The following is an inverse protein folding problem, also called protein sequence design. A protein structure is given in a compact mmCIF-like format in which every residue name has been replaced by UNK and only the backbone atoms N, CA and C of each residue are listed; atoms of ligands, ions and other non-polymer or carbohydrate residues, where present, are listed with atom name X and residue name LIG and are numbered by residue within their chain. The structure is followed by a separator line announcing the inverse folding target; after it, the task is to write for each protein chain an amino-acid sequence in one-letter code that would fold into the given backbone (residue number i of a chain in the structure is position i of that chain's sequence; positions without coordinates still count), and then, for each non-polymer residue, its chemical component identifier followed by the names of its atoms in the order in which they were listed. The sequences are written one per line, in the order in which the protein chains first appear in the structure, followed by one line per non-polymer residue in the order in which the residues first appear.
data_IF_890689375940
#
_entry.id   IF_890689375940
#
_cell.length_a   1.000
_cell.length_b   1.000
_cell.length_c   1.000
_cell.angle_alpha   90.00
_cell.angle_beta   90.00
_cell.angle_gamma   90.00
#
_symmetry.space_group_name_H-M   'P 1'
#
loop_
_entity.id
_entity.type
_entity.pdbx_description
1 polymer ?
#
# COMPACT_ATOMS: atom_id res chain seq x y z
N UNK A 1 16.66 3.69 3.78
CA UNK A 1 15.12 3.10 4.05
C UNK A 1 15.56 1.55 4.67
N UNK A 2 14.72 0.83 5.54
CA UNK A 2 14.57 -0.26 6.26
C UNK A 2 13.18 -0.77 5.79
N UNK A 3 12.44 -1.53 4.37
CA UNK A 3 11.65 -1.82 3.99
C UNK A 3 11.23 -2.72 4.51
N UNK A 4 9.77 -2.45 4.79
CA UNK A 4 8.43 -3.98 5.53
C UNK A 4 7.37 -4.02 4.40
N UNK A 5 7.50 -5.14 3.77
CA UNK A 5 6.23 -5.30 2.69
C UNK A 5 4.81 -6.32 3.58
N UNK A 6 4.12 -5.62 3.41
CA UNK A 6 2.55 -6.06 4.13
C UNK A 6 1.92 -6.54 3.27
N UNK A 7 1.69 -7.46 2.40
CA UNK A 7 0.81 -8.28 1.75
C UNK A 7 -0.30 -9.22 2.19
N UNK A 8 -1.50 -9.22 1.36
CA UNK A 8 -2.29 -10.61 1.88
C UNK A 8 -2.92 -11.23 0.66
N UNK A 9 -3.47 -12.56 0.86
CA UNK A 9 -4.06 -13.11 -0.33
C UNK A 9 -5.26 -12.69 -0.72
N UNK A 10 -6.39 -12.03 -0.34
CA UNK A 10 -7.55 -10.84 -0.64
C UNK A 10 -7.38 -9.70 -0.22
N UNK A 11 -8.94 -8.96 -0.50
CA UNK A 11 -9.22 -7.75 -0.66
C UNK A 11 -9.66 -8.19 1.19
N UNK A 12 -9.65 -6.84 2.45
CA UNK A 12 -10.48 -6.98 3.26
C UNK A 12 -10.29 -7.74 4.34
N UNK A 13 -8.88 -8.19 4.19
CA UNK A 13 -8.46 -9.25 5.15
C UNK A 13 -7.98 -9.22 6.05
N UNK A 14 -7.83 -7.90 6.52
CA UNK A 14 -7.37 -6.85 7.87
C UNK A 14 -5.59 -6.74 7.35
N UNK A 15 -5.25 -6.41 6.16
CA UNK A 15 -4.12 -5.93 6.26
C UNK A 15 -3.32 -4.76 6.85
N UNK A 16 -5.01 -3.57 5.95
CA UNK A 16 -4.56 -2.09 7.32
C UNK A 16 -4.39 -2.40 8.50
N UNK A 17 -5.28 -3.72 9.12
CA UNK A 17 -5.43 -3.23 10.74
C UNK A 17 -4.00 -4.11 11.41
N UNK A 18 -2.95 -4.92 10.49
CA UNK A 18 -1.74 -5.46 10.88
C UNK A 18 -0.81 -4.38 10.66
N UNK A 19 -0.81 -3.09 9.31
CA UNK A 19 -0.11 -2.64 9.33
C UNK A 19 0.09 -1.31 10.65
N UNK A 20 -1.41 -0.90 10.34
CA UNK A 20 -1.51 0.16 11.86
C UNK A 20 -1.34 -0.63 13.26
N UNK A 21 -1.27 -1.39 13.09
CA UNK A 21 -0.62 -2.31 14.68
C UNK A 21 1.14 -2.43 14.98
N UNK A 22 1.32 -2.53 13.43
CA UNK A 22 3.02 -2.82 13.58
C UNK A 22 3.31 -1.22 13.85
N UNK A 23 2.72 -0.43 13.34
CA UNK A 23 2.97 1.20 13.65
C UNK A 23 2.99 2.06 14.73
N UNK A 24 1.50 1.06 15.33
CA UNK A 24 1.45 1.78 16.44
C UNK A 24 2.68 1.38 17.54
N UNK A 25 2.78 -0.27 17.84
CA UNK A 25 3.61 -1.38 18.54
C UNK A 25 4.84 -0.69 18.40
N UNK A 26 5.23 -0.29 17.54
CA UNK A 26 6.67 0.29 17.09
C UNK A 26 6.93 1.98 16.73
N UNK A 27 6.35 2.88 17.62
CA UNK A 27 6.36 4.17 17.28
C UNK A 27 7.20 4.92 17.18
N UNK A 28 8.10 4.62 18.49
CA UNK A 28 9.77 4.91 18.15
C UNK A 28 10.43 4.79 16.85
N UNK A 29 10.28 4.17 15.59
CA UNK A 29 10.99 4.07 14.77
C UNK A 29 10.36 5.26 13.52
N UNK A 30 9.49 5.87 13.98
CA UNK A 30 8.99 6.90 13.09
C UNK A 30 9.11 6.55 11.71
N UNK A 31 7.12 5.54 11.62
CA UNK A 31 7.57 5.05 10.13
C UNK A 31 6.99 5.81 9.19
N UNK A 32 7.13 5.86 8.04
CA UNK A 32 6.42 6.32 6.74
C UNK A 32 5.90 5.29 6.42
N UNK A 33 4.41 5.32 6.36
CA UNK A 33 3.55 4.17 5.77
C UNK A 33 2.95 4.59 4.38
N UNK A 34 2.96 3.69 3.36
CA UNK A 34 2.38 3.55 1.89
C UNK A 34 1.46 2.58 2.06
N UNK A 35 0.22 3.39 1.13
CA UNK A 35 -0.73 2.70 0.54
C UNK A 35 -0.30 2.56 -1.05
N UNK A 36 -0.56 1.13 -1.43
CA UNK A 36 -0.42 0.72 -3.14
C UNK A 36 -1.67 -0.06 -2.96
N UNK A 37 -3.08 1.46 -3.75
CA UNK A 37 -4.43 0.56 -4.67
C UNK A 37 -3.73 0.51 -5.94
N UNK A 38 -4.12 -0.68 -6.87
CA UNK A 38 -4.66 -1.08 -8.08
C UNK A 38 -5.77 -1.48 -8.46
N UNK A 39 -6.49 -0.55 -9.20
CA UNK A 39 -7.45 -0.84 -9.66
C UNK A 39 -7.55 -0.97 -10.95
N UNK A 40 -8.81 -1.93 -11.68
CA UNK A 40 -9.03 -1.85 -13.29
C UNK A 40 -10.49 -2.28 -13.11
N UNK A 41 -10.96 -2.23 -14.29
CA UNK A 41 -12.02 -2.41 -15.03
C UNK A 41 -13.15 -1.94 -14.26
N UNK A 42 -13.25 -0.06 -14.78
CA UNK A 42 -14.13 0.76 -14.31
C UNK A 42 -14.25 1.03 -12.72
N UNK A 43 -13.36 0.91 -11.95
CA UNK A 43 -12.91 1.06 -10.78
C UNK A 43 -12.43 2.31 -10.44
N UNK A 44 -12.78 3.37 -9.99
CA UNK A 44 -12.24 4.61 -9.24
C UNK A 44 -10.81 4.42 -8.73
N UNK A 45 -9.77 4.95 -8.84
CA UNK A 45 -8.40 5.19 -7.93
C UNK A 45 -8.95 6.10 -7.01
N UNK A 46 -9.57 6.84 -7.36
CA UNK A 46 -10.11 7.75 -5.61
C UNK A 46 -10.85 7.53 -4.94
N UNK A 47 -11.98 6.60 -4.84
CA UNK A 47 -12.92 6.34 -3.42
C UNK A 47 -12.72 4.62 -3.90
N UNK A 48 -12.53 3.63 -4.73
CA UNK A 48 -12.56 2.50 -5.24
C UNK A 48 -13.85 2.26 -5.12
N UNK A 49 -14.98 2.74 -5.51
CA UNK A 49 -15.81 2.50 -6.49
C UNK A 49 -16.34 2.58 -7.80
N UNK A 50 -17.32 1.86 -8.14
CA UNK A 50 -17.45 1.91 -9.90
C UNK A 50 -17.29 3.49 -10.33
N UNK A 51 -16.26 3.90 -11.15
CA UNK A 51 -16.49 4.68 -12.06
C UNK A 51 -16.23 5.53 -13.61
N UNK A 52 -16.53 5.93 -14.37
CA UNK A 52 -15.98 6.26 -15.78
C UNK A 52 -14.56 7.01 -15.71
N UNK A 53 -14.17 6.96 -14.56
CA UNK A 53 -13.23 7.35 -14.57
C UNK A 53 -11.66 6.77 -14.95
N UNK A 54 -11.30 6.86 -15.83
CA UNK A 54 -10.66 6.08 -16.85
C UNK A 54 -8.83 6.93 -16.19
N UNK A 55 -8.56 7.07 -15.70
CA UNK A 55 -7.28 7.38 -15.13
C UNK A 55 -6.34 6.93 -16.91
N UNK A 56 -5.87 7.81 -17.70
CA UNK A 56 -5.06 7.89 -18.22
C UNK A 56 -4.15 6.94 -18.68
N UNK A 57 -3.47 5.31 -19.42
CA UNK A 57 -2.70 5.25 -19.17
C UNK A 57 -1.38 5.61 -19.33
N UNK A 58 -0.60 5.51 -18.65
CA UNK A 58 0.85 5.78 -17.79
C UNK A 58 0.69 6.80 -17.09
N UNK A 59 -0.95 7.19 -16.14
CA UNK A 59 -0.87 7.94 -15.09
C UNK A 59 -0.87 7.10 -13.67
N UNK A 60 -0.38 8.03 -13.00
CA UNK A 60 -0.47 7.15 -11.59
C UNK A 60 -0.79 8.89 -10.57
N UNK A 61 -1.30 8.61 -9.36
CA UNK A 61 -1.61 9.55 -8.24
C UNK A 61 -0.69 8.97 -7.15
N UNK A 62 -0.07 10.10 -6.52
CA UNK A 62 0.55 9.74 -5.41
C UNK A 62 -0.04 10.69 -4.13
N UNK A 63 -1.03 10.70 -3.18
CA UNK A 63 -1.65 11.61 -2.37
C UNK A 63 -0.11 11.74 -0.99
N UNK A 64 0.13 12.63 -0.67
CA UNK A 64 0.52 13.04 0.99
C UNK A 64 -0.48 13.40 2.08
N UNK A 65 -0.42 12.59 3.12
CA UNK A 65 -1.10 12.80 4.09
C UNK A 65 -0.03 13.04 5.30
N UNK A 66 -0.04 14.09 5.99
CA UNK A 66 0.61 14.76 6.92
C UNK A 66 0.05 15.35 8.27
N UNK A 67 -1.23 15.39 8.01
CA UNK A 67 -2.40 16.10 9.05
C UNK A 67 -3.44 15.22 9.01
N UNK A 68 -3.69 15.05 9.77
CA UNK A 68 -5.18 13.83 10.78
C UNK A 68 -6.58 14.41 10.41
N UNK A 69 -7.01 15.42 8.67
CA UNK A 69 -8.24 15.67 8.76
C UNK A 69 -8.93 15.34 7.26
N UNK A 70 -8.52 14.30 7.07
CA UNK A 70 -9.20 13.46 6.08
C UNK A 70 -9.90 12.26 6.70
N UNK A 71 -11.04 11.34 5.92
CA UNK A 71 -11.60 10.36 5.99
C UNK A 71 -10.93 8.88 5.42
N UNK A 72 -10.48 9.01 4.63
CA UNK A 72 -9.08 8.05 4.15
C UNK A 72 -9.06 6.91 4.18
N UNK A 73 -8.58 5.86 4.07
CA UNK A 73 -8.28 4.72 4.93
C UNK A 73 -6.74 4.84 5.18
N UNK A 74 -5.75 6.29 4.67
CA UNK A 74 -4.53 6.75 5.02
C UNK A 74 -4.59 7.39 6.38
N UNK A 75 -5.55 7.42 7.12
CA UNK A 75 -5.65 8.21 7.90
C UNK A 75 -5.85 7.37 9.16
N UNK A 76 -5.61 6.10 8.84
CA UNK A 76 -5.67 4.72 9.84
C UNK A 76 -4.76 5.09 9.92
N UNK A 77 -3.30 4.95 9.30
CA UNK A 77 -1.69 5.16 9.32
C UNK A 77 -1.19 6.06 10.59
N UNK A 78 -1.69 7.11 10.06
CA UNK A 78 -1.15 8.69 10.86
C UNK A 78 -2.33 8.49 12.50
N UNK A 79 -3.23 7.82 12.62
CA UNK A 79 -3.92 8.11 13.36
C UNK A 79 -3.21 6.76 14.40
N UNK A 80 -2.44 5.75 13.82
CA UNK A 80 -1.75 4.76 14.58
C UNK A 80 -0.33 5.23 14.85
N UNK A 81 -0.09 6.44 14.47
CA UNK A 81 1.30 6.78 14.85
C UNK A 81 2.47 7.12 13.66
N UNK A 82 2.13 6.78 12.56
CA UNK A 82 3.02 7.26 11.43
C UNK A 82 3.08 8.33 11.35
N UNK A 83 4.41 8.68 11.08
CA UNK A 83 5.15 10.22 10.80
C UNK A 83 4.61 10.90 9.80
N UNK A 84 4.57 10.17 8.79
CA UNK A 84 4.19 10.16 7.09
C UNK A 84 2.75 9.13 6.82
N UNK A 85 1.82 9.58 5.78
CA UNK A 85 1.10 8.95 5.33
C UNK A 85 1.13 8.82 3.94
N UNK A 86 0.79 7.58 2.68
CA UNK A 86 1.51 7.86 0.91
C UNK A 86 0.25 7.23 0.80
N UNK A 87 -0.34 7.65 -0.04
CA UNK A 87 -1.56 6.54 -0.79
C UNK A 87 -1.01 6.46 -2.55
N UNK A 88 -0.46 5.82 -2.76
CA UNK A 88 -0.21 5.52 -4.04
C UNK A 88 -1.83 4.63 -4.96
N UNK A 89 -1.75 5.09 -6.14
CA UNK A 89 -3.25 4.66 -6.95
C UNK A 89 -2.21 4.59 -8.07
N UNK A 90 -2.40 3.70 -9.18
CA UNK A 90 -2.14 2.89 -10.46
C UNK A 90 -3.14 2.18 -10.78
N UNK A 91 -3.14 2.55 -12.36
CA UNK A 91 -3.93 0.84 -12.74
C UNK A 91 -3.09 -0.43 -12.43
N UNK A 92 -4.23 -1.02 -12.79
CA UNK A 92 -3.74 -2.49 -12.82
C UNK A 92 -2.62 -2.92 -13.73
N UNK A 93 -1.16 -3.29 -13.58
CA UNK A 93 -0.53 -3.83 -14.42
C UNK A 93 0.76 -2.17 -14.92
N UNK A 94 0.37 -1.37 -14.35
CA UNK A 94 1.15 0.01 -14.63
C UNK A 94 1.51 0.56 -12.99
N UNK A 95 2.22 -0.40 -12.56
CA UNK A 95 2.66 -0.34 -10.57
C UNK A 95 3.90 0.74 -11.56
N UNK A 96 4.66 0.44 -12.57
CA UNK A 96 6.39 0.42 -12.68
C UNK A 96 6.22 1.95 -13.09
N UNK A 97 5.32 2.79 -13.69
CA UNK A 97 5.52 3.91 -14.04
C UNK A 97 5.67 4.60 -12.64
N UNK A 98 5.09 4.49 -11.71
CA UNK A 98 5.17 5.06 -10.61
C UNK A 98 6.28 4.57 -9.56
N UNK A 99 7.00 4.09 -9.64
CA UNK A 99 8.29 3.61 -9.12
C UNK A 99 8.97 4.30 -8.60
N UNK A 100 9.75 5.13 -10.01
CA UNK A 100 10.84 6.40 -9.91
C UNK A 100 10.03 7.39 -8.37
N UNK A 101 9.25 7.74 -8.90
CA UNK A 101 8.56 8.59 -7.88
C UNK A 101 8.11 8.37 -6.61
N UNK A 102 7.62 7.21 -6.13
CA UNK A 102 7.19 6.21 -4.82
C UNK A 102 8.86 6.09 -4.41
N UNK A 103 10.29 5.91 -4.99
CA UNK A 103 11.27 5.70 -4.76
C UNK A 103 11.72 7.33 -3.73
N UNK A 104 11.62 7.94 -4.64
CA UNK A 104 12.23 9.30 -4.10
C UNK A 104 11.61 10.00 -3.21
N UNK A 105 10.34 9.84 -3.15
CA UNK A 105 9.32 9.91 -1.74
C UNK A 105 9.56 9.28 -0.67
N UNK A 106 10.01 7.90 -0.66
CA UNK A 106 10.52 7.24 0.49
C UNK A 106 12.20 6.59 0.84
N UNK A 107 12.95 7.02 0.19
CA UNK A 107 14.34 6.56 -0.22
C UNK A 107 14.90 7.18 1.55
N UNK A 108 15.17 8.37 1.48
CA UNK A 108 14.96 9.25 2.83
C UNK A 108 14.82 8.74 4.39
N UNK A 109 13.79 7.98 4.23
CA UNK A 109 13.20 7.47 5.17
C UNK A 109 13.92 6.56 5.89
N UNK A 110 14.03 6.55 7.61
CA UNK A 110 15.00 5.13 7.75
C UNK A 110 13.67 4.06 7.36
N UNK A 111 12.39 4.29 8.35
CA UNK A 111 11.31 2.66 8.22
C UNK A 111 10.51 3.16 7.67
N UNK A 112 10.17 2.62 6.46
CA UNK A 112 8.74 2.38 5.59
C UNK A 112 8.23 1.01 5.54
N UNK A 113 6.80 0.94 5.60
CA UNK A 113 6.12 -0.11 5.83
C UNK A 113 5.11 0.42 4.58
N UNK A 114 4.81 -0.63 3.82
CA UNK A 114 4.26 -0.87 2.51
C UNK A 114 2.95 -1.66 2.50
N UNK A 115 2.01 -1.64 2.37
CA UNK A 115 0.48 -2.53 2.18
C UNK A 115 0.53 -2.53 0.51
N UNK A 116 1.03 -4.23 -0.64
CA UNK A 116 1.43 -4.08 -1.39
C UNK A 116 1.84 -5.70 -1.40
N UNK A 117 1.28 -6.49 -2.74
CA UNK A 117 1.45 -7.81 -2.77
C UNK A 117 2.55 -7.31 -3.98
N UNK A 118 1.96 -6.59 -5.02
CA UNK A 118 2.56 -6.23 -6.59
C UNK A 118 4.40 -5.55 -6.77
N UNK A 119 4.49 -4.52 -5.14
CA UNK A 119 5.59 -4.20 -4.97
C UNK A 119 7.11 -4.81 -4.83
N UNK A 120 6.48 -6.28 -4.54
CA UNK A 120 7.50 -7.23 -4.05
C UNK A 120 8.09 -7.60 -5.86
N UNK A 121 7.56 -7.41 -6.32
CA UNK A 121 8.48 -7.78 -8.12
C UNK A 121 9.32 -6.58 -8.53
N UNK A 122 9.19 -6.03 -7.80
CA UNK A 122 10.64 -5.02 -8.09
C UNK A 122 11.43 -4.29 -7.31
N UNK A 123 10.86 -4.45 -5.95
CA UNK A 123 11.75 -3.98 -4.47
C UNK A 123 11.90 -5.04 -4.02
N UNK A 124 13.37 -5.28 -3.19
CA UNK A 124 13.73 -6.10 -2.46
C UNK A 124 13.34 -5.84 -0.77
N UNK A 125 12.58 -5.92 0.01
CA UNK A 125 12.10 -5.67 1.22
C UNK A 125 13.17 -6.65 2.20
N UNK A 126 13.60 -5.86 3.58
CA UNK A 126 13.72 -6.48 4.36
C UNK A 126 13.02 -7.49 5.03
N UNK A 127 11.88 -7.02 5.25
CA UNK A 127 10.41 -7.97 5.63
C UNK A 127 9.57 -8.28 4.80
N UNK A 128 8.82 -9.26 4.50
CA UNK A 128 8.03 -9.45 3.97
C UNK A 128 7.24 -10.32 4.44
N UNK A 129 5.76 -9.38 4.94
CA UNK A 129 4.88 -10.58 5.81
C UNK A 129 3.79 -10.73 4.86
N UNK A 130 2.73 -11.76 4.75
CA UNK A 130 1.43 -12.09 3.67
C UNK A 130 0.77 -12.36 5.03
N UNK A 131 -0.67 -11.64 4.94
CA UNK A 131 -2.16 -11.82 5.96
C UNK A 131 -2.86 -13.15 5.29
N UNK A 132 -2.85 -14.28 5.71
CA UNK A 132 -4.23 -14.91 5.53
C UNK A 132 -5.08 -14.81 5.90
N UNK A 133 -6.16 -15.02 5.46
CA UNK A 133 -7.81 -15.19 6.57
C UNK A 133 -7.74 -16.52 5.62
N UNK A 134 -7.95 -17.65 6.41
CA UNK A 134 -8.21 -19.33 6.27
C UNK A 134 -9.82 -19.30 6.12
N UNK A 135 -10.83 -18.25 6.20
CA UNK A 135 -12.14 -18.43 6.04
C UNK A 135 -12.70 -18.11 4.64
N UNK A 136 -11.72 -17.10 3.94
CA UNK A 136 -11.39 -16.55 2.07
C UNK A 136 -10.51 -17.30 1.22
N UNK A 137 -11.21 -18.18 0.24
CA UNK A 137 -10.75 -19.50 -0.76
C UNK A 137 -9.94 -18.45 -1.98
N UNK A 138 -10.50 -17.46 -2.03
CA UNK A 138 -9.62 -16.63 -3.10
C UNK A 138 -8.26 -16.14 -2.52
N UNK A 139 -6.95 -16.04 -3.43
CA UNK A 139 -6.10 -15.87 -4.16
C UNK A 139 -5.34 -15.01 -4.96
N UNK A 140 -5.13 -13.62 -4.72
CA UNK A 140 -4.72 -12.83 -5.75
C UNK A 140 -3.19 -13.26 -6.67
N UNK A 141 -3.57 -13.25 -7.86
CA UNK A 141 -2.62 -13.84 -8.69
C UNK A 141 -1.03 -13.06 -8.26
N UNK A 142 -1.19 -11.62 -7.54
CA UNK A 142 0.10 -11.34 -6.57
C UNK A 142 0.84 -11.71 -5.65
N UNK A 143 -0.24 -12.08 -5.21
CA UNK A 143 0.44 -13.61 -3.99
C UNK A 143 1.42 -14.66 -4.41
N UNK A 144 0.51 -15.37 -5.51
CA UNK A 144 0.86 -16.71 -5.53
C UNK A 144 2.16 -16.76 -6.24
N UNK A 145 2.75 -15.59 -6.92
CA UNK A 145 4.03 -15.51 -7.28
C UNK A 145 5.36 -15.86 -6.13
N UNK A 146 4.85 -15.13 -4.91
CA UNK A 146 5.90 -15.12 -4.04
C UNK A 146 6.32 -16.71 -3.35
N UNK A 147 4.74 -17.18 -2.79
CA UNK A 147 4.63 -17.95 -1.51
C UNK A 147 4.06 -19.11 -2.20
N UNK A 148 3.61 -19.43 -3.52
CA UNK A 148 3.08 -20.82 -3.56
C UNK A 148 3.51 -21.51 -5.04
#
# INVERSE_FOLDING_TARGET
MNLVLIGGHSRNIGKTSVVAGIISALAELNWTAVKITQTGHNICADDGLECGCQVPAHEFILTKEIEKSSRADTTRFLAAGASRSLWLRTRQGELVSALPTLRAEVELDNYVIIESNSLRRFWTPKIYLQVLDPSITDFKVSMKVFFL
#
